data_IF_486111847610
#
_entry.id   IF_486111847610
#
_cell.length_a   1.000
_cell.length_b   1.000
_cell.length_c   1.000
_cell.angle_alpha   90.00
_cell.angle_beta   90.00
_cell.angle_gamma   90.00
#
_symmetry.space_group_name_H-M   'P 1'
#
loop_
_entity.id
_entity.type
_entity.pdbx_description
1 polymer ?
#
# COMPACT_ATOMS: atom_id res chain seq x y z
N UNK A 1 17.79 -14.56 -47.77
CA UNK A 1 18.13 -13.43 -46.83
C UNK A 1 16.97 -13.71 -45.33
N UNK A 2 17.03 -14.45 -44.34
CA UNK A 2 15.84 -14.16 -43.48
C UNK A 2 16.30 -13.33 -42.29
N UNK A 3 14.77 -12.57 -41.87
CA UNK A 3 14.97 -11.47 -41.37
C UNK A 3 15.25 -12.28 -39.74
N UNK A 4 15.85 -11.24 -38.71
CA UNK A 4 16.43 -11.42 -37.68
C UNK A 4 14.83 -11.58 -36.71
N UNK A 5 14.86 -12.85 -35.56
CA UNK A 5 13.64 -12.93 -34.97
C UNK A 5 13.29 -11.45 -34.16
N UNK A 6 12.38 -11.13 -33.99
CA UNK A 6 12.09 -9.82 -33.33
C UNK A 6 11.80 -10.80 -31.47
N UNK A 7 12.73 -10.37 -30.50
CA UNK A 7 12.42 -10.65 -29.49
C UNK A 7 11.45 -9.68 -29.17
N UNK A 8 10.69 -10.13 -28.88
CA UNK A 8 9.41 -9.36 -27.69
C UNK A 8 9.75 -8.74 -26.45
N UNK A 9 9.75 -7.34 -26.56
CA UNK A 9 9.91 -6.61 -25.77
C UNK A 9 9.33 -6.69 -24.41
N UNK A 10 9.28 -7.82 -23.66
CA UNK A 10 8.85 -7.84 -22.29
C UNK A 10 8.94 -6.54 -21.40
N UNK A 11 8.69 -5.30 -21.84
CA UNK A 11 8.67 -4.39 -21.16
C UNK A 11 7.93 -4.61 -19.87
N UNK A 12 8.41 -4.24 -18.48
CA UNK A 12 7.84 -4.79 -17.19
C UNK A 12 6.71 -3.25 -17.22
N UNK A 13 5.41 -3.80 -17.52
CA UNK A 13 3.96 -3.22 -17.45
C UNK A 13 3.79 -2.52 -16.21
N UNK A 14 3.93 -1.26 -15.55
CA UNK A 14 2.92 -0.73 -14.47
C UNK A 14 1.39 -0.61 -14.41
N UNK A 15 0.91 -1.46 -13.45
CA UNK A 15 -0.04 -1.13 -13.43
C UNK A 15 -0.61 -0.45 -12.18
N UNK A 16 -1.33 0.99 -11.83
CA UNK A 16 -1.97 1.07 -10.90
C UNK A 16 -3.40 0.57 -10.25
N UNK A 17 -2.71 0.50 -9.00
CA UNK A 17 -3.53 -0.97 -8.26
C UNK A 17 -4.62 -0.33 -7.46
N UNK A 18 -4.49 1.06 -6.68
CA UNK A 18 -5.03 1.76 -6.03
C UNK A 18 -5.22 3.11 -5.72
N UNK A 19 -5.66 4.33 -5.49
CA UNK A 19 -5.35 5.78 -5.44
C UNK A 19 -6.59 5.81 -4.57
N UNK A 20 -6.40 6.75 -3.67
CA UNK A 20 -6.96 7.39 -2.61
C UNK A 20 -7.79 8.58 -2.46
N UNK A 21 -9.22 8.31 -2.59
CA UNK A 21 -10.00 9.52 -3.23
C UNK A 21 -9.33 11.22 -2.04
N UNK A 22 -9.08 10.96 -1.10
CA UNK A 22 -7.99 12.08 -0.36
C UNK A 22 -6.61 11.84 -0.17
N UNK A 23 -6.00 13.27 0.08
CA UNK A 23 -4.75 12.81 0.00
C UNK A 23 -4.70 12.76 1.03
N UNK A 24 -4.37 11.12 1.01
CA UNK A 24 -3.93 10.20 2.50
C UNK A 24 -2.13 9.86 1.93
N UNK A 25 -1.45 10.68 3.00
CA UNK A 25 0.42 10.06 2.55
C UNK A 25 0.38 8.50 3.25
N UNK A 26 0.50 7.92 2.01
CA UNK A 26 1.07 6.32 2.56
C UNK A 26 2.38 6.27 3.28
N UNK A 27 2.27 5.94 4.13
CA UNK A 27 3.87 6.12 5.22
C UNK A 27 4.53 4.79 4.73
N UNK A 28 3.96 3.99 4.93
CA UNK A 28 4.66 2.48 4.49
C UNK A 28 3.58 1.35 3.82
N UNK A 29 4.74 0.64 2.97
CA UNK A 29 3.62 -0.71 2.21
C UNK A 29 4.39 -2.02 2.49
N UNK A 30 4.18 -2.92 3.02
CA UNK A 30 4.35 -4.38 3.43
C UNK A 30 3.79 -5.50 2.17
N UNK A 31 4.39 -5.96 1.02
CA UNK A 31 3.91 -6.94 0.47
C UNK A 31 3.88 -7.96 0.87
N UNK A 32 3.03 -8.64 1.32
CA UNK A 32 2.71 -9.89 1.47
C UNK A 32 2.85 -11.04 0.71
N UNK A 33 3.34 -12.21 1.08
CA UNK A 33 3.58 -13.89 0.38
C UNK A 33 2.18 -14.31 -0.38
N UNK A 34 0.81 -13.83 0.67
CA UNK A 34 0.12 -14.18 0.67
C UNK A 34 -1.24 -13.23 -0.22
N UNK A 35 -0.40 -12.38 -1.42
CA UNK A 35 -1.27 -11.72 -1.97
C UNK A 35 -1.96 -10.23 -1.97
N UNK A 36 -1.36 -10.28 -0.53
CA UNK A 36 -2.30 -8.47 0.39
C UNK A 36 -1.20 -7.97 0.11
N UNK A 37 -1.52 -6.77 0.17
CA UNK A 37 -0.46 -5.67 0.64
C UNK A 37 -1.16 -5.24 2.07
N UNK A 38 -0.52 -4.69 2.69
CA UNK A 38 -0.94 -3.90 3.68
C UNK A 38 0.10 -2.47 3.91
N UNK A 39 -0.81 -1.91 4.15
CA UNK A 39 -0.66 0.02 3.88
C UNK A 39 -0.61 0.66 5.43
N UNK A 40 0.04 1.18 5.56
CA UNK A 40 -0.27 2.24 6.75
C UNK A 40 -0.74 3.91 6.09
N UNK A 41 -1.38 4.54 6.77
CA UNK A 41 -1.51 6.29 6.00
C UNK A 41 -0.50 6.99 7.48
N UNK A 42 -0.05 7.92 6.80
CA UNK A 42 -0.28 9.18 8.11
C UNK A 42 -1.00 9.76 8.83
N UNK A 43 -1.87 9.58 8.36
CA UNK A 43 -3.47 10.60 9.26
C UNK A 43 -3.97 9.64 9.48
N UNK A 44 -4.45 8.12 9.61
CA UNK A 44 -4.70 7.44 10.15
C UNK A 44 -4.02 6.28 11.13
N UNK A 45 -4.67 5.97 12.46
CA UNK A 45 -4.26 4.90 13.29
C UNK A 45 -4.63 3.52 12.46
N UNK A 46 -5.16 3.22 11.24
CA UNK A 46 -5.80 1.89 10.73
C UNK A 46 -4.68 1.44 10.07
N UNK A 47 -4.78 0.33 10.40
CA UNK A 47 -3.67 -0.69 8.94
C UNK A 47 -5.34 -1.29 7.96
N UNK A 48 -4.73 -0.85 6.75
CA UNK A 48 -5.46 -1.58 5.55
C UNK A 48 -4.49 -2.24 4.96
N UNK A 49 -5.53 -3.68 4.35
CA UNK A 49 -4.89 -4.88 3.53
C UNK A 49 -5.41 -4.47 1.84
N UNK A 50 -4.81 -4.74 1.01
CA UNK A 50 -5.37 -4.44 -0.48
C UNK A 50 -4.90 -6.12 -1.04
N UNK A 51 -5.65 -6.50 -1.48
CA UNK A 51 -5.96 -8.01 -2.67
C UNK A 51 -5.94 -7.30 -3.80
N UNK A 52 -4.83 -7.37 -4.19
CA UNK A 52 -4.08 -7.16 -5.87
C UNK A 52 -4.30 -8.29 -6.92
N UNK A 53 -4.81 -9.09 -6.76
CA UNK A 53 -5.59 -10.07 -7.29
C UNK A 53 -7.41 -10.14 -7.41
N UNK A 54 -7.78 -9.39 -6.40
CA UNK A 54 -9.53 -9.35 -6.21
C UNK A 54 -9.68 -8.00 -7.86
N UNK A 55 -11.41 -8.28 -8.63
CA UNK A 55 -11.19 -7.87 -9.09
C UNK A 55 -11.95 -6.34 -8.92
N UNK A 56 -11.78 -5.93 -7.81
CA UNK A 56 -12.72 -5.03 -6.91
C UNK A 56 -11.43 -4.30 -6.15
N UNK A 57 -10.28 -3.54 -6.54
CA UNK A 57 -8.95 -3.10 -5.91
C UNK A 57 -9.74 -2.13 -4.32
N UNK A 58 -10.31 -2.13 -3.77
CA UNK A 58 -10.23 -1.58 -2.68
C UNK A 58 -9.77 -1.71 -1.31
N UNK A 59 -9.31 -0.93 -0.59
CA UNK A 59 -8.29 -1.38 -0.14
C UNK A 59 -9.29 -1.33 2.15
N UNK A 60 -9.10 -2.70 2.43
CA UNK A 60 -9.66 -3.30 3.79
C UNK A 60 -9.09 -2.75 5.04
N UNK A 61 -10.18 -2.13 6.10
CA UNK A 61 -9.00 -2.26 7.55
C UNK A 61 -9.01 -3.15 8.20
N UNK A 62 -7.81 -3.79 8.14
CA UNK A 62 -7.84 -5.14 8.90
C UNK A 62 -7.17 -5.11 10.85
N UNK A 63 -7.04 -3.51 10.97
CA UNK A 63 -6.64 -3.17 12.19
C UNK A 63 -6.34 -2.22 12.29
N UNK A 64 -7.00 -1.11 13.72
CA UNK A 64 -7.28 0.01 14.24
C UNK A 64 -6.37 0.32 15.39
N UNK A 65 -5.25 0.74 15.46
CA UNK A 65 -4.64 0.91 16.61
C UNK A 65 -5.24 2.41 17.69
N UNK A 66 -5.94 2.17 18.50
CA UNK A 66 -6.50 3.21 19.32
C UNK A 66 -5.96 4.10 19.93
N UNK A 67 -6.17 5.45 20.08
CA UNK A 67 -5.42 6.78 20.36
C UNK A 67 -4.10 7.36 19.52
N UNK A 68 -3.92 6.63 18.63
CA UNK A 68 -3.06 6.67 17.45
C UNK A 68 -3.71 7.66 16.35
N UNK A 69 -2.66 8.46 15.69
CA UNK A 69 -2.93 9.57 14.67
C UNK A 69 -2.41 8.76 13.44
N UNK A 70 -1.29 8.46 13.16
CA UNK A 70 -0.50 7.58 12.12
C UNK A 70 0.45 6.26 12.98
N UNK A 71 0.85 5.36 12.05
CA UNK A 71 1.15 4.02 12.15
C UNK A 71 2.49 3.87 11.53
N UNK A 72 3.67 4.44 12.08
CA UNK A 72 5.02 4.29 11.44
C UNK A 72 6.15 3.44 11.03
N UNK A 73 5.34 2.53 11.36
CA UNK A 73 5.97 0.78 10.86
C UNK A 73 4.99 -0.19 10.78
N UNK A 74 5.63 -1.28 9.49
CA UNK A 74 4.56 -2.52 9.90
C UNK A 74 5.74 -2.94 9.22
N UNK A 75 5.79 -4.64 10.44
CA UNK A 75 6.63 -5.82 10.18
C UNK A 75 6.26 -6.70 9.53
N UNK A 76 6.57 -8.00 9.00
CA UNK A 76 5.80 -9.07 8.48
C UNK A 76 5.17 -9.89 9.69
N UNK A 77 4.54 -10.41 9.64
CA UNK A 77 3.51 -10.51 11.02
C UNK A 77 2.50 -9.40 11.86
N UNK A 78 2.49 -8.60 10.60
CA UNK A 78 1.30 -7.32 11.40
C UNK A 78 1.78 -6.84 12.74
N UNK A 79 2.78 -6.76 13.12
CA UNK A 79 3.26 -6.31 13.73
C UNK A 79 3.46 -3.92 13.32
N UNK A 80 2.89 -3.45 14.47
CA UNK A 80 2.80 -2.43 14.06
C UNK A 80 3.45 -1.05 14.88
N UNK A 81 3.73 -0.15 14.42
CA UNK A 81 4.05 1.27 15.63
C UNK A 81 3.46 2.77 15.53
N UNK A 82 2.82 3.11 16.02
CA UNK A 82 1.97 4.19 15.84
C UNK A 82 2.06 5.41 16.93
N UNK A 83 1.90 6.40 16.85
CA UNK A 83 1.97 7.51 17.70
C UNK A 83 1.06 8.96 17.39
N UNK A 84 1.08 9.75 18.42
CA UNK A 84 -0.02 10.61 18.07
C UNK A 84 0.84 11.60 17.38
N UNK A 85 0.67 12.69 16.35
CA UNK A 85 1.66 13.50 15.86
C UNK A 85 0.56 14.89 16.18
N UNK A 86 1.23 16.18 16.36
CA UNK A 86 0.64 16.87 16.19
C UNK A 86 0.36 17.99 15.21
N UNK A 87 -0.32 18.81 15.15
CA UNK A 87 -1.38 19.00 13.64
C UNK A 87 0.07 19.10 12.52
N UNK A 88 -0.47 18.96 11.35
CA UNK A 88 1.10 18.98 10.18
C UNK A 88 0.24 18.99 8.78
N UNK A 89 0.31 19.93 8.28
CA UNK A 89 -0.07 19.41 6.70
C UNK A 89 0.91 19.29 5.64
N UNK A 90 0.60 18.31 4.82
CA UNK A 90 1.31 17.84 3.64
C UNK A 90 0.95 18.87 2.71
N UNK A 91 1.23 19.79 2.28
CA UNK A 91 1.15 20.62 1.20
C UNK A 91 1.44 19.74 -0.35
#
# INVERSE_FOLDING_TARGET
MSSPPTLASNEPTVRSLYQFPTKKANENINVCLNRHHHLTTLNTGHLYTLDHTSTTLFPHIIATLPNSTSLTGIATLFAVAGGKHISFDFE
#
